data_IF_225815920604
#
_entry.id   IF_225815920604
#
_cell.length_a   1.000
_cell.length_b   1.000
_cell.length_c   1.000
_cell.angle_alpha   90.00
_cell.angle_beta   90.00
_cell.angle_gamma   90.00
#
_symmetry.space_group_name_H-M   'P 1'
#
loop_
_entity.id
_entity.type
_entity.pdbx_description
1 polymer ?
#
# COMPACT_ATOMS: atom_id res chain seq x y z
N UNK A 1 -6.28 50.10 -2.92
CA UNK A 1 -6.85 49.99 -3.12
C UNK A 1 -6.13 49.40 -2.97
N UNK A 2 -5.84 48.83 -3.00
CA UNK A 2 -5.90 47.66 -3.17
C UNK A 2 -5.60 46.95 -2.83
N UNK A 3 -5.59 46.07 -3.33
CA UNK A 3 -6.02 45.33 -3.43
C UNK A 3 -5.08 44.28 -2.94
N UNK A 4 -5.00 43.51 -2.95
CA UNK A 4 -4.41 42.50 -3.26
C UNK A 4 -4.26 41.47 -2.77
N UNK A 5 -4.09 41.22 -2.66
CA UNK A 5 -4.03 40.05 -2.26
C UNK A 5 -3.76 38.86 -2.82
N UNK A 6 -3.77 38.49 -2.68
CA UNK A 6 -3.62 37.81 -3.11
C UNK A 6 -3.39 37.26 -3.25
N UNK A 7 -3.06 36.03 -3.53
CA UNK A 7 -2.12 35.35 -3.55
C UNK A 7 -1.72 34.14 -3.17
N UNK A 8 -2.53 34.34 -2.74
CA UNK A 8 -1.56 33.10 -1.94
C UNK A 8 -2.02 31.64 -2.03
N UNK A 9 -1.97 31.34 -2.08
CA UNK A 9 -2.57 29.88 -2.24
C UNK A 9 -1.60 29.36 -2.73
N UNK A 10 -1.29 28.75 -3.30
CA UNK A 10 -1.24 27.97 -3.92
C UNK A 10 -0.34 27.27 -3.30
N UNK A 11 0.21 27.03 -2.29
CA UNK A 11 0.91 26.03 -1.63
C UNK A 11 0.51 24.78 -1.63
N UNK A 12 -0.11 24.49 -1.23
CA UNK A 12 -0.96 23.09 -0.71
C UNK A 12 -0.66 21.99 -1.64
N UNK A 13 -0.85 22.09 -3.08
CA UNK A 13 -0.69 21.43 -3.91
C UNK A 13 0.45 20.20 -3.91
N UNK A 14 1.72 20.31 -3.42
CA UNK A 14 2.84 19.71 -3.69
C UNK A 14 2.81 18.40 -2.66
N UNK A 15 2.01 18.78 -1.63
CA UNK A 15 2.17 17.60 -0.45
C UNK A 15 1.62 16.26 -1.01
N UNK A 16 1.14 16.34 -2.43
CA UNK A 16 0.45 14.88 -2.56
C UNK A 16 1.07 14.18 -3.73
N UNK A 17 1.80 14.93 -4.02
CA UNK A 17 2.49 14.23 -5.10
C UNK A 17 3.22 13.65 -4.75
N UNK A 18 4.12 13.10 -3.72
CA UNK A 18 5.07 12.61 -3.32
C UNK A 18 4.37 11.28 -2.40
N UNK A 19 3.33 11.16 -2.09
CA UNK A 19 2.69 9.77 -1.50
C UNK A 19 2.16 8.73 -3.01
N UNK A 20 1.53 9.59 -3.78
CA UNK A 20 1.15 8.61 -5.09
C UNK A 20 1.94 8.13 -5.60
N UNK A 21 3.13 7.78 -5.41
CA UNK A 21 4.38 7.89 -6.34
C UNK A 21 5.05 7.18 -5.82
N UNK A 22 5.40 6.86 -4.63
CA UNK A 22 5.98 6.31 -3.89
C UNK A 22 5.46 4.75 -3.37
N UNK A 23 4.00 4.50 -3.61
CA UNK A 23 3.64 3.04 -3.63
C UNK A 23 4.23 1.44 -4.18
N UNK A 24 4.40 1.61 -5.72
CA UNK A 24 4.77 0.63 -6.85
C UNK A 24 6.69 1.06 -6.21
N UNK A 25 7.34 1.95 -6.30
CA UNK A 25 8.68 1.87 -5.78
C UNK A 25 8.64 1.45 -4.50
N UNK A 26 8.29 1.76 -3.70
CA UNK A 26 7.97 1.25 -1.71
C UNK A 26 7.65 -0.30 -2.03
N UNK A 27 6.78 -0.80 -2.65
CA UNK A 27 6.70 -2.61 -2.88
C UNK A 27 7.69 -3.00 -3.41
N UNK A 28 8.42 -2.36 -4.42
CA UNK A 28 9.37 -2.93 -4.86
C UNK A 28 10.47 -3.08 -4.10
N UNK A 29 10.76 -1.47 -3.50
CA UNK A 29 12.28 -1.82 -2.13
C UNK A 29 11.93 -2.41 -1.16
N UNK A 30 10.72 -2.87 -0.77
CA UNK A 30 10.75 -3.31 0.59
C UNK A 30 10.50 -5.11 -0.23
N UNK A 31 10.66 -5.70 -1.22
CA UNK A 31 10.64 -6.65 -1.07
C UNK A 31 9.95 -7.79 -1.99
N UNK A 32 8.43 -6.69 -1.93
CA UNK A 32 7.34 -7.57 -2.23
C UNK A 32 6.74 -7.90 -3.68
N UNK A 33 7.64 -7.26 -4.25
CA UNK A 33 7.66 -7.80 -5.78
C UNK A 33 8.29 -9.01 -5.92
N UNK A 34 9.10 -9.73 -4.95
CA UNK A 34 9.79 -10.86 -5.02
C UNK A 34 8.88 -11.71 -5.63
N UNK A 35 7.32 -11.74 -4.84
CA UNK A 35 6.60 -12.78 -4.27
C UNK A 35 5.32 -12.01 -4.84
N UNK A 36 4.93 -10.85 -5.33
CA UNK A 36 4.09 -10.31 -5.63
C UNK A 36 3.89 -10.10 -6.59
N UNK A 37 2.92 -9.72 -8.18
CA UNK A 37 2.97 -8.76 -9.06
C UNK A 37 1.53 -8.44 -8.57
N UNK A 38 1.44 -7.03 -9.68
CA UNK A 38 -0.12 -6.16 -9.56
C UNK A 38 -1.11 -7.15 -9.94
N UNK A 39 -1.32 -8.10 -11.09
CA UNK A 39 -1.95 -8.26 -11.80
C UNK A 39 -1.98 -9.98 -11.59
N UNK A 40 -1.35 -10.26 -11.25
CA UNK A 40 -1.12 -12.00 -11.43
C UNK A 40 -0.60 -12.57 -10.37
N UNK A 41 -1.25 -13.61 -10.02
CA UNK A 41 -0.80 -14.73 -9.45
C UNK A 41 0.88 -15.22 -9.44
N UNK A 42 1.64 -14.75 -8.29
CA UNK A 42 3.19 -15.40 -8.65
C UNK A 42 3.43 -16.80 -7.18
N UNK A 43 4.00 -16.03 -6.59
CA UNK A 43 3.86 -17.34 -5.01
C UNK A 43 2.90 -16.37 -4.49
N UNK A 44 2.49 -15.07 -4.18
CA UNK A 44 1.69 -14.75 -4.12
C UNK A 44 0.54 -14.25 -4.13
N UNK A 45 -0.54 -13.62 -4.07
CA UNK A 45 -1.50 -13.40 -4.39
C UNK A 45 -1.42 -11.91 -5.61
N UNK A 46 -2.06 -11.69 -6.65
CA UNK A 46 -1.95 -10.41 -7.10
C UNK A 46 -2.26 -9.58 -6.23
N UNK A 47 -1.82 -8.35 -6.38
CA UNK A 47 -2.33 -7.34 -5.73
C UNK A 47 -3.76 -6.82 -6.33
N UNK A 48 -4.02 -6.82 -7.48
CA UNK A 48 -5.29 -6.83 -7.15
C UNK A 48 -6.46 -7.44 -6.96
N UNK A 49 -6.07 -8.79 -6.91
CA UNK A 49 -6.88 -9.97 -6.36
C UNK A 49 -7.18 -9.61 -4.77
N UNK A 50 -6.38 -9.26 -4.42
CA UNK A 50 -6.27 -8.80 -2.70
C UNK A 50 -6.91 -7.47 -2.73
N UNK A 51 -7.12 -6.94 -3.86
CA UNK A 51 -7.96 -5.88 -3.56
C UNK A 51 -9.49 -5.98 -3.62
N UNK A 52 -9.89 -7.07 -4.67
CA UNK A 52 -10.87 -7.24 -5.00
C UNK A 52 -11.74 -8.03 -3.64
N UNK A 53 -10.38 -8.97 -3.25
CA UNK A 53 -11.10 -9.81 -2.06
C UNK A 53 -11.87 -9.13 -0.64
N UNK A 54 -10.94 -7.67 -0.74
CA UNK A 54 -11.38 -7.24 0.61
C UNK A 54 -12.24 -5.95 0.62
N UNK A 55 -12.63 -5.70 -0.82
CA UNK A 55 -13.47 -4.37 -1.39
C UNK A 55 -14.33 -4.22 -0.28
N UNK A 56 -14.53 -3.23 0.26
CA UNK A 56 -16.20 -3.36 0.99
C UNK A 56 -15.87 -3.50 2.84
N UNK A 57 -14.80 -3.76 2.84
CA UNK A 57 -14.22 -4.81 4.06
C UNK A 57 -13.46 -3.10 4.99
N UNK A 58 -14.10 -2.65 5.77
CA UNK A 58 -13.74 -1.76 6.67
C UNK A 58 -12.37 -1.87 7.55
N UNK A 59 -12.10 -3.04 7.55
CA UNK A 59 -11.30 -3.88 8.77
C UNK A 59 -10.24 -4.22 8.04
N UNK A 60 -10.33 -4.06 6.86
CA UNK A 60 -9.20 -4.44 6.13
C UNK A 60 -7.69 -3.44 6.02
N UNK A 61 -7.52 -2.77 6.32
CA UNK A 61 -6.36 -2.00 6.38
C UNK A 61 -5.84 -2.24 7.42
N UNK A 62 -6.28 -2.43 8.57
CA UNK A 62 -5.10 -2.44 9.59
C UNK A 62 -5.38 -4.52 10.15
N UNK A 63 -6.28 -4.85 9.20
CA UNK A 63 -5.65 -6.75 8.95
C UNK A 63 -4.78 -6.62 8.62
N UNK A 64 -4.88 -6.29 6.98
CA UNK A 64 -3.87 -6.57 6.07
C UNK A 64 -2.01 -6.20 6.87
N UNK A 65 -2.17 -5.01 7.37
CA UNK A 65 -1.18 -4.29 7.80
C UNK A 65 -0.54 -5.06 8.75
N UNK A 66 -1.03 -6.09 9.86
CA UNK A 66 -1.07 -7.19 10.62
C UNK A 66 0.25 -8.15 9.70
N UNK A 67 -0.89 -8.56 9.15
CA UNK A 67 -0.51 -9.77 7.63
C UNK A 67 0.88 -9.50 7.47
N UNK A 68 1.39 -8.09 6.76
CA UNK A 68 2.39 -7.74 6.44
C UNK A 68 3.36 -7.60 7.15
N UNK A 69 3.22 -7.27 8.41
CA UNK A 69 4.28 -7.28 9.57
C UNK A 69 4.42 -8.66 9.92
N UNK A 70 3.50 -9.65 10.45
CA UNK A 70 4.06 -10.55 11.14
C UNK A 70 3.96 -11.69 10.50
N UNK A 71 3.64 -11.93 9.01
CA UNK A 71 3.69 -13.31 8.35
C UNK A 71 2.18 -13.24 8.46
N UNK A 72 1.62 -14.17 7.71
CA UNK A 72 0.36 -15.02 7.26
C UNK A 72 0.25 -16.38 7.06
N UNK A 73 -0.12 -17.36 7.51
CA UNK A 73 -0.15 -19.17 6.77
C UNK A 73 -1.88 -19.24 6.28
N UNK A 74 -1.63 -19.84 5.17
CA UNK A 74 -3.67 -20.31 4.75
C UNK A 74 -4.26 -19.20 4.13
N UNK A 75 -3.68 -17.87 4.14
CA UNK A 75 -4.52 -16.68 3.80
C UNK A 75 -5.20 -17.22 2.47
N UNK A 76 -4.17 -17.60 1.85
CA UNK A 76 -3.97 -17.54 0.08
C UNK A 76 -3.58 -19.15 -0.13
N UNK A 77 -3.42 -20.09 0.56
CA UNK A 77 -3.23 -21.24 0.11
C UNK A 77 -1.90 -21.96 1.02
N UNK A 78 -1.31 -22.40 0.52
CA UNK A 78 -0.26 -23.68 1.81
C UNK A 78 1.00 -22.57 2.07
N UNK A 79 0.95 -21.84 0.80
CA UNK A 79 2.66 -20.89 0.58
C UNK A 79 2.35 -19.97 1.94
N UNK A 80 3.27 -19.88 2.74
CA UNK A 80 3.02 -18.68 3.83
C UNK A 80 4.08 -17.92 3.23
N UNK A 81 3.60 -16.28 3.86
CA UNK A 81 3.96 -14.66 3.45
C UNK A 81 4.86 -14.81 4.93
N UNK A 82 6.28 -14.65 4.69
CA UNK A 82 7.06 -14.48 5.85
C UNK A 82 6.99 -13.09 6.23
N UNK A 83 7.20 -13.21 7.61
CA UNK A 83 7.10 -11.33 8.00
C UNK A 83 7.91 -10.50 7.61
N UNK A 84 7.24 -9.19 7.59
CA UNK A 84 8.47 -7.63 7.21
C UNK A 84 8.69 -7.16 8.11
N UNK A 85 9.26 -7.90 8.99
CA UNK A 85 9.60 -6.97 10.46
C UNK A 85 10.33 -5.57 10.00
N UNK A 86 11.32 -5.76 9.24
CA UNK A 86 11.88 -4.50 9.45
C UNK A 86 11.68 -3.49 7.86
N UNK A 87 10.16 -4.08 7.67
CA UNK A 87 9.74 -2.63 6.86
C UNK A 87 8.88 -2.04 8.04
N UNK A 88 8.48 -0.35 7.87
CA UNK A 88 8.51 0.33 9.33
C UNK A 88 6.83 0.28 9.29
N UNK A 89 6.19 0.49 10.15
CA UNK A 89 4.82 0.53 10.45
C UNK A 89 3.94 1.41 9.29
N UNK A 90 4.75 2.68 8.97
CA UNK A 90 3.93 3.44 7.91
C UNK A 90 4.17 3.10 7.01
N UNK A 91 5.62 2.70 6.44
CA UNK A 91 5.40 1.81 5.02
C UNK A 91 4.37 0.92 4.98
N UNK A 92 4.07 0.33 5.77
CA UNK A 92 3.22 -0.74 5.42
C UNK A 92 1.75 -0.28 5.61
N UNK A 93 1.54 0.51 6.05
CA UNK A 93 0.57 1.34 5.89
C UNK A 93 -0.02 1.87 4.18
N UNK A 94 1.23 2.83 4.19
CA UNK A 94 1.70 3.11 3.08
C UNK A 94 0.85 1.73 1.56
N UNK A 95 1.74 1.04 2.06
CA UNK A 95 1.70 -0.05 1.18
C UNK A 95 0.11 -0.97 0.97
N UNK A 96 -0.09 -0.98 1.77
CA UNK A 96 -1.93 -1.60 2.29
C UNK A 96 -2.90 -0.76 1.52
N UNK A 97 -2.55 0.82 2.04
CA UNK A 97 -3.61 1.39 1.51
C UNK A 97 -3.55 2.06 -0.51
N UNK A 98 -2.27 1.82 -0.77
CA UNK A 98 -2.59 1.75 -2.44
C UNK A 98 -2.95 0.03 -2.74
N UNK A 99 -2.25 -0.77 -2.24
CA UNK A 99 -3.12 -2.02 -2.79
C UNK A 99 -4.41 -2.06 -2.94
N UNK A 100 -4.86 -1.79 -1.42
CA UNK A 100 -6.83 -1.59 -1.53
C UNK A 100 -7.24 -1.04 -2.57
N UNK A 101 -6.42 0.09 -2.97
CA UNK A 101 -6.83 0.67 -4.57
C UNK A 101 -6.76 0.42 -5.25
N UNK A 102 -6.07 -0.66 -5.50
CA UNK A 102 -6.06 -1.29 -6.90
C UNK A 102 -7.73 -2.17 -7.39
#
# INVERSE_FOLDING_TARGET
MKAVWMGIVAASALLMVGTAQASPDLAKSSGCMNCHTVDKKMVGPGFKDVAAKYKGDSGAAASLAGKVKNGTKGAWGPIPMPPNANVSDENIKTLVTWILSL
#
